data_IF_648511510574
#
_entry.id   IF_648511510574
#
_cell.length_a   1.000
_cell.length_b   1.000
_cell.length_c   1.000
_cell.angle_alpha   90.00
_cell.angle_beta   90.00
_cell.angle_gamma   90.00
#
_symmetry.space_group_name_H-M   'P 1'
#
loop_
_entity.id
_entity.type
_entity.pdbx_description
1 polymer ?
#
# COMPACT_ATOMS: atom_id res chain seq x y z
N UNK A 1 -1.73 -4.88 -1.70
CA UNK A 1 -2.55 -2.86 -1.89
C UNK A 1 -2.65 -2.73 -3.80
N UNK A 2 -4.05 -2.95 -3.77
CA UNK A 2 -4.11 -2.89 -4.94
C UNK A 2 -3.35 -3.85 -6.35
N UNK A 3 -4.19 -5.16 -6.31
CA UNK A 3 -4.05 -5.88 -7.05
C UNK A 3 -5.38 -6.20 -8.37
N UNK A 4 -5.14 -5.58 -9.02
CA UNK A 4 -5.99 -5.12 -10.44
C UNK A 4 -7.08 -6.87 -10.57
N UNK A 5 -7.93 -6.86 -9.82
CA UNK A 5 -8.63 -7.84 -9.86
C UNK A 5 -10.07 -7.51 -10.80
N UNK A 6 -9.89 -8.14 -11.51
CA UNK A 6 -11.35 -8.15 -12.69
C UNK A 6 -12.37 -7.96 -11.80
N UNK A 7 -13.03 -8.00 -11.36
CA UNK A 7 -13.89 -7.74 -10.18
C UNK A 7 -13.97 -6.09 -9.68
N UNK A 8 -12.65 -5.67 -9.01
CA UNK A 8 -12.13 -3.90 -8.79
C UNK A 8 -12.04 -3.65 -10.14
N UNK A 9 -12.20 -3.80 -11.33
CA UNK A 9 -12.12 -3.17 -12.71
C UNK A 9 -13.97 -3.05 -13.23
N UNK A 10 -14.33 -4.07 -12.79
CA UNK A 10 -15.94 -4.40 -13.19
C UNK A 10 -16.71 -3.05 -12.29
N UNK A 11 -16.37 -3.46 -10.78
CA UNK A 11 -16.94 -2.14 -9.84
C UNK A 11 -16.27 -0.89 -10.13
N UNK A 12 -15.24 -0.36 -10.98
CA UNK A 12 -15.04 0.94 -11.17
C UNK A 12 -15.80 0.86 -12.54
N UNK A 13 -15.84 0.01 -13.53
CA UNK A 13 -16.76 0.55 -14.64
C UNK A 13 -17.93 0.66 -14.31
N UNK A 14 -18.64 0.36 -13.47
CA UNK A 14 -20.42 0.67 -13.21
C UNK A 14 -20.21 1.82 -12.18
N UNK A 15 -19.60 2.38 -11.45
CA UNK A 15 -19.43 3.84 -11.10
C UNK A 15 -19.26 5.06 -12.61
N UNK A 16 -18.35 4.47 -12.84
CA UNK A 16 -18.05 5.44 -14.01
C UNK A 16 -19.25 5.49 -14.89
N UNK A 17 -20.17 4.56 -15.15
CA UNK A 17 -21.11 4.40 -15.81
C UNK A 17 -22.33 5.13 -15.18
N UNK A 18 -22.60 5.47 -13.96
CA UNK A 18 -23.62 5.78 -12.51
C UNK A 18 -23.17 7.14 -12.82
N UNK A 19 -21.63 7.16 -12.42
CA UNK A 19 -21.15 8.66 -12.55
C UNK A 19 -21.43 9.66 -13.88
N UNK A 20 -20.70 9.42 -14.79
CA UNK A 20 -20.67 10.00 -16.23
C UNK A 20 -21.94 9.81 -16.98
N UNK A 21 -22.59 8.62 -17.01
CA UNK A 21 -23.73 8.12 -17.66
C UNK A 21 -23.31 6.88 -18.70
N UNK A 22 -23.67 6.19 -19.05
CA UNK A 22 -23.53 5.52 -20.08
C UNK A 22 -23.66 5.87 -21.37
N UNK A 23 -24.31 7.19 -21.90
CA UNK A 23 -24.21 7.20 -23.28
C UNK A 23 -22.90 8.33 -23.24
N UNK A 24 -22.67 9.14 -22.43
CA UNK A 24 -21.00 9.61 -21.95
C UNK A 24 -20.05 9.56 -21.71
N UNK A 25 -19.76 8.44 -21.33
CA UNK A 25 -18.53 7.51 -21.51
C UNK A 25 -17.67 7.23 -22.76
N UNK A 26 -18.15 6.77 -23.38
CA UNK A 26 -18.12 6.67 -24.55
C UNK A 26 -17.03 8.10 -25.37
N UNK A 27 -18.26 8.76 -25.15
CA UNK A 27 -17.66 10.44 -25.82
C UNK A 27 -16.63 11.00 -25.17
N UNK A 28 -16.19 10.56 -23.95
CA UNK A 28 -14.78 10.71 -23.23
C UNK A 28 -13.48 10.08 -23.34
N UNK A 29 -14.22 8.69 -23.73
CA UNK A 29 -13.20 7.94 -24.15
C UNK A 29 -12.56 7.70 -25.40
N UNK A 30 -13.30 8.71 -26.24
CA UNK A 30 -12.55 8.96 -27.56
C UNK A 30 -12.31 10.12 -27.18
N UNK A 31 -12.83 11.09 -26.55
CA UNK A 31 -11.41 12.56 -26.86
C UNK A 31 -10.31 12.03 -25.65
N UNK A 32 -9.99 11.49 -24.55
CA UNK A 32 -9.22 11.04 -23.74
C UNK A 32 -8.23 10.04 -24.91
N UNK A 33 -8.75 9.16 -25.67
CA UNK A 33 -8.04 8.14 -26.37
C UNK A 33 -7.41 8.80 -27.74
N UNK A 34 -8.09 9.78 -28.14
CA UNK A 34 -7.39 10.57 -29.74
C UNK A 34 -6.87 11.29 -29.18
N UNK A 35 -6.14 11.57 -27.57
CA UNK A 35 -5.19 12.25 -27.07
C UNK A 35 -4.09 11.85 -27.00
N UNK A 36 -4.21 10.24 -26.64
CA UNK A 36 -3.03 9.60 -26.16
C UNK A 36 -2.49 8.92 -27.43
N UNK A 37 -3.48 8.45 -28.23
CA UNK A 37 -3.24 8.32 -29.58
C UNK A 37 -2.44 9.11 -30.63
N UNK A 38 -2.88 10.63 -30.60
CA UNK A 38 -1.77 11.83 -30.87
C UNK A 38 -0.63 11.68 -30.21
N UNK A 39 -0.49 11.72 -29.40
CA UNK A 39 1.26 11.45 -28.36
C UNK A 39 1.46 10.21 -28.57
N UNK A 40 1.32 8.81 -29.18
CA UNK A 40 1.74 8.17 -29.39
C UNK A 40 2.52 7.98 -30.52
N UNK A 41 1.43 8.32 -31.74
CA UNK A 41 1.75 8.42 -32.80
C UNK A 41 3.00 10.01 -33.22
N UNK A 42 2.92 11.26 -32.09
CA UNK A 42 4.10 12.01 -32.15
C UNK A 42 5.48 11.30 -31.49
N UNK A 43 5.89 10.47 -30.73
CA UNK A 43 6.27 9.78 -30.20
C UNK A 43 6.94 8.40 -31.18
N UNK A 44 5.91 8.09 -31.46
CA UNK A 44 6.33 7.44 -32.65
C UNK A 44 7.07 7.83 -34.13
N UNK A 45 6.71 8.69 -34.76
CA UNK A 45 7.73 9.91 -35.82
C UNK A 45 8.87 10.23 -35.32
N UNK A 46 8.86 11.00 -34.40
CA UNK A 46 9.98 11.63 -33.72
C UNK A 46 10.59 10.12 -33.08
N UNK A 47 11.06 8.85 -32.81
CA UNK A 47 11.82 8.57 -32.66
C UNK A 47 12.24 7.70 -33.79
N UNK A 48 11.44 7.80 -34.96
CA UNK A 48 11.61 7.15 -36.30
C UNK A 48 12.92 8.48 -36.90
N UNK A 49 12.84 9.51 -36.62
CA UNK A 49 13.42 10.50 -37.29
C UNK A 49 14.67 10.48 -36.13
N UNK A 50 14.36 10.69 -34.86
CA UNK A 50 15.59 10.30 -34.17
C UNK A 50 16.43 9.23 -34.17
N UNK A 51 15.82 8.38 -34.58
CA UNK A 51 17.18 7.13 -34.99
C UNK A 51 17.49 7.02 -36.06
N UNK A 52 17.81 8.08 -37.21
CA UNK A 52 17.63 7.88 -38.09
C UNK A 52 19.09 9.35 -37.90
N UNK A 53 19.18 9.92 -37.14
CA UNK A 53 20.25 11.00 -37.14
C UNK A 53 21.11 11.10 -35.34
N UNK A 54 20.67 11.10 -34.51
CA UNK A 54 20.96 10.52 -33.57
C UNK A 54 21.39 9.08 -33.33
N UNK A 55 23.38 9.23 -33.74
CA UNK A 55 23.94 7.86 -33.49
C UNK A 55 23.38 6.97 -31.88
N UNK A 56 22.84 6.65 -32.27
CA UNK A 56 22.49 5.47 -30.50
C UNK A 56 23.77 5.41 -30.01
N UNK A 57 24.84 6.15 -29.80
CA UNK A 57 26.12 5.96 -29.25
C UNK A 57 25.68 7.25 -27.58
N UNK A 58 25.72 8.31 -27.87
CA UNK A 58 25.28 9.03 -26.81
C UNK A 58 23.99 9.18 -26.11
N UNK A 59 22.90 8.59 -26.12
CA UNK A 59 22.32 8.57 -25.40
C UNK A 59 22.12 7.01 -24.61
N UNK A 60 22.67 6.32 -25.15
CA UNK A 60 22.77 5.01 -25.10
C UNK A 60 24.27 4.75 -23.77
N UNK A 61 24.89 6.07 -23.60
CA UNK A 61 26.35 5.74 -23.08
C UNK A 61 26.15 6.95 -21.59
N UNK A 62 24.88 7.93 -21.93
CA UNK A 62 24.20 8.27 -20.75
C UNK A 62 23.14 7.35 -20.03
N UNK A 63 22.46 6.71 -20.65
CA UNK A 63 21.45 5.72 -20.22
C UNK A 63 22.66 4.64 -18.97
N UNK A 64 23.28 3.88 -19.90
CA UNK A 64 24.02 3.55 -19.40
C UNK A 64 25.27 3.69 -17.87
N UNK A 65 25.50 4.86 -17.70
CA UNK A 65 25.79 5.68 -16.55
C UNK A 65 24.84 5.88 -15.74
N UNK A 66 23.75 6.27 -15.84
CA UNK A 66 22.59 6.14 -15.19
C UNK A 66 22.19 4.70 -14.95
N UNK A 67 22.20 3.69 -15.69
CA UNK A 67 22.35 2.60 -15.29
C UNK A 67 22.88 1.84 -13.91
N UNK A 68 24.17 1.99 -13.73
CA UNK A 68 25.29 1.65 -13.13
C UNK A 68 25.05 2.34 -11.68
N UNK A 69 24.61 3.72 -11.87
CA UNK A 69 24.10 4.68 -10.49
C UNK A 69 22.85 3.96 -9.60
N UNK A 70 21.88 3.52 -10.91
CA UNK A 70 20.61 2.89 -10.24
C UNK A 70 21.03 1.33 -9.61
N UNK A 71 21.48 0.67 -10.10
CA UNK A 71 22.48 -0.84 -9.95
C UNK A 71 22.72 -0.27 -8.20
N UNK A 72 23.75 0.36 -8.27
CA UNK A 72 24.31 0.94 -6.73
C UNK A 72 23.87 1.62 -5.71
N UNK A 73 22.31 2.34 -6.00
CA UNK A 73 21.14 2.69 -5.50
C UNK A 73 20.59 1.72 -4.75
N UNK A 74 19.95 1.00 -6.36
CA UNK A 74 19.50 -0.37 -6.03
C UNK A 74 20.19 -1.44 -4.33
N UNK A 75 21.64 -1.97 -4.83
CA UNK A 75 21.94 -2.69 -4.06
C UNK A 75 22.22 -1.86 -2.50
N UNK A 76 22.24 -0.36 -2.19
CA UNK A 76 22.32 0.34 -1.28
C UNK A 76 20.86 0.26 -0.44
N UNK A 77 19.58 0.81 -0.85
CA UNK A 77 18.34 0.31 -1.09
C UNK A 77 18.34 -0.79 -0.26
N UNK A 78 18.68 -2.07 -1.19
CA UNK A 78 18.55 -3.77 -0.64
C UNK A 78 19.04 -3.71 0.60
N UNK A 79 20.50 -3.43 0.86
CA UNK A 79 21.01 -3.48 1.76
C UNK A 79 20.41 -2.89 2.86
N UNK A 80 20.13 -1.92 2.87
CA UNK A 80 19.53 -0.67 3.80
C UNK A 80 17.92 -1.83 4.30
N UNK A 81 16.97 -2.00 3.38
CA UNK A 81 16.11 -2.82 3.09
C UNK A 81 16.24 -4.34 4.39
N UNK A 82 17.01 -4.85 4.40
CA UNK A 82 17.22 -6.20 5.04
C UNK A 82 17.74 -5.94 6.06
N UNK A 83 18.56 -4.87 6.28
CA UNK A 83 19.19 -4.25 7.78
C UNK A 83 18.09 -3.47 8.60
N UNK A 84 17.00 -2.98 7.74
CA UNK A 84 16.31 -2.29 8.79
C UNK A 84 14.58 -3.67 8.57
N UNK A 85 14.72 -4.62 8.69
CA UNK A 85 13.83 -5.55 8.24
C UNK A 85 13.93 -6.48 9.10
N UNK A 86 15.33 -6.90 9.24
CA UNK A 86 16.15 -7.62 10.46
C UNK A 86 16.11 -6.49 12.33
N UNK A 87 15.98 -5.55 11.67
CA UNK A 87 16.26 -4.75 12.88
C UNK A 87 14.68 -4.81 13.67
N UNK A 88 13.69 -4.59 12.87
CA UNK A 88 12.62 -4.40 12.71
C UNK A 88 11.76 -5.36 13.43
N UNK A 89 12.45 -6.88 12.72
CA UNK A 89 11.69 -8.37 13.38
C UNK A 89 12.30 -8.62 15.01
N UNK A 90 13.92 -8.47 15.01
CA UNK A 90 14.67 -7.94 16.43
C UNK A 90 13.50 -6.92 17.30
N UNK A 91 12.99 -5.83 17.02
CA UNK A 91 12.62 -5.16 17.96
C UNK A 91 10.88 -5.43 18.22
N UNK A 92 10.57 -6.30 17.35
CA UNK A 92 9.15 -6.60 16.73
C UNK A 92 8.82 -7.77 18.18
N UNK A 93 10.11 -8.66 18.14
CA UNK A 93 10.02 -9.99 18.88
C UNK A 93 10.54 -9.57 20.46
N UNK A 94 11.57 -8.45 20.84
CA UNK A 94 11.88 -7.88 21.80
C UNK A 94 10.22 -7.34 22.53
N UNK A 95 9.37 -6.56 21.57
CA UNK A 95 8.55 -6.07 21.55
C UNK A 95 7.35 -7.06 22.34
N UNK A 96 7.04 -8.00 21.69
CA UNK A 96 6.08 -9.08 21.63
C UNK A 96 6.24 -9.84 23.11
N UNK A 97 7.58 -10.01 23.10
CA UNK A 97 7.80 -10.64 24.11
C UNK A 97 7.69 -9.77 25.67
N UNK A 98 7.88 -8.78 25.51
CA UNK A 98 7.84 -7.10 26.29
C UNK A 98 6.68 -7.17 26.92
N UNK A 99 5.12 -7.33 26.14
CA UNK A 99 4.02 -6.81 26.10
C UNK A 99 3.36 -8.37 26.35
N UNK A 100 3.76 -9.46 25.94
CA UNK A 100 3.22 -10.72 26.29
C UNK A 100 3.48 -10.71 27.90
N UNK A 101 4.67 -10.86 28.89
CA UNK A 101 5.50 -10.63 29.84
C UNK A 101 4.63 -9.50 31.26
N UNK A 102 4.49 -8.15 30.41
CA UNK A 102 3.72 -7.26 30.78
C UNK A 102 2.09 -7.37 31.11
N UNK A 103 1.45 -8.09 29.93
CA UNK A 103 0.00 -8.46 29.88
C UNK A 103 0.06 -9.78 30.76
N UNK A 104 0.56 -10.80 30.92
CA UNK A 104 0.72 -11.59 32.06
C UNK A 104 0.49 -10.97 33.62
N UNK A 105 1.52 -9.90 33.89
CA UNK A 105 2.14 -9.50 34.91
C UNK A 105 0.44 -8.16 35.42
N UNK A 106 -0.19 -7.66 34.27
CA UNK A 106 -1.37 -6.87 34.46
C UNK A 106 -2.77 -7.60 34.83
N UNK A 107 -2.57 -9.17 34.15
CA UNK A 107 -3.63 -10.30 34.26
C UNK A 107 -3.49 -10.87 35.51
N UNK A 108 -2.65 -10.83 35.89
CA UNK A 108 -2.63 -11.67 37.55
C UNK A 108 -2.98 -10.35 38.64
N UNK A 109 -2.84 -9.05 38.08
CA UNK A 109 -2.96 -8.02 39.17
C UNK A 109 -4.68 -7.62 38.71
N UNK A 110 -5.20 -7.78 38.59
CA UNK A 110 -7.18 -8.09 37.95
C UNK A 110 -7.85 -9.20 39.02
N UNK A 111 -7.09 -10.24 39.03
CA UNK A 111 -7.30 -11.51 39.74
C UNK A 111 -7.95 -11.81 41.05
N UNK A 112 -6.65 -10.39 41.85
CA UNK A 112 -7.17 -10.15 43.42
C UNK A 112 -8.29 -9.68 44.11
N UNK A 113 -8.91 -8.67 43.01
CA UNK A 113 -10.47 -7.92 43.76
C UNK A 113 -11.37 -8.51 43.69
N UNK A 114 -11.79 -9.74 43.15
CA UNK A 114 -13.04 -10.72 43.22
C UNK A 114 -13.39 -11.51 44.18
N UNK A 115 -13.25 -10.97 45.20
CA UNK A 115 -13.11 -11.58 46.79
C UNK A 115 -13.46 -10.75 48.23
N UNK A 116 -13.72 -9.90 48.55
CA UNK A 116 -14.05 -9.20 49.00
C UNK A 116 -15.54 -7.98 49.04
N UNK A 117 -16.65 -8.10 48.60
CA UNK A 117 -17.37 -7.25 49.37
C UNK A 117 -18.89 -8.24 49.09
N UNK A 118 -19.32 -8.45 50.28
CA UNK A 118 -20.91 -9.05 50.60
C UNK A 118 -21.22 -7.53 51.39
N UNK A 119 -21.96 -6.69 51.41
CA UNK A 119 -22.56 -5.95 52.29
C UNK A 119 -24.42 -6.80 52.54
N UNK A 120 -24.68 -7.41 53.91
CA UNK A 120 -25.62 -8.42 54.58
C UNK A 120 -25.84 -6.59 55.17
N UNK A 121 -26.83 -6.21 54.13
CA UNK A 121 -28.08 -5.05 54.84
C UNK A 121 -29.40 -5.57 54.46
N UNK A 122 -30.32 -6.08 55.66
CA UNK A 122 -31.22 -6.02 56.08
C UNK A 122 -32.22 -5.25 55.08
N UNK A 123 -33.32 -5.75 54.36
CA UNK A 123 -34.72 -5.00 54.02
C UNK A 123 -35.81 -5.92 54.50
N UNK A 124 -36.34 -5.57 55.12
CA UNK A 124 -37.46 -6.11 56.13
C UNK A 124 -38.52 -6.21 54.97
N UNK A 125 -39.91 -6.86 54.75
CA UNK A 125 -41.18 -6.50 55.01
C UNK A 125 -41.69 -8.21 54.13
N UNK A 126 -43.14 -8.83 55.33
CA UNK A 126 -44.17 -9.12 54.55
C UNK A 126 -44.74 -9.74 52.95
N UNK A 127 -45.27 -11.25 53.79
CA UNK A 127 -46.17 -12.18 53.81
C UNK A 127 -46.60 -13.18 54.18
N UNK A 128 -47.50 -13.55 54.55
CA UNK A 128 -47.61 -15.28 54.33
C UNK A 128 -47.40 -16.31 55.37
#
# INVERSE_FOLDING_TARGET
MFDASMTEMMVVAVIALLVIGPERLPEVATKVGGWIGKAKAFISTTKADIEREFQASEMKNLLSEQQQEIEELRKMVSSTQDDLKSNFDDAKDVFENKIHSSVDDVKSLDQNDEKATTPKSEAKKNDG
#
